data_IF_054389707907
#
_entry.id   IF_054389707907
#
_cell.length_a   1.000
_cell.length_b   1.000
_cell.length_c   1.000
_cell.angle_alpha   90.00
_cell.angle_beta   90.00
_cell.angle_gamma   90.00
#
_symmetry.space_group_name_H-M   'P 1'
#
loop_
_entity.id
_entity.type
_entity.pdbx_description
1 polymer ?
#
# COMPACT_ATOMS: atom_id res chain seq x y z
N UNK A 1 -84.35 -7.15 -10.92
CA UNK A 1 -83.41 -6.69 -9.93
C UNK A 1 -82.25 -7.62 -9.87
N UNK A 2 -81.06 -6.81 -9.94
CA UNK A 2 -79.97 -7.85 -9.39
C UNK A 2 -79.01 -6.69 -9.29
N UNK A 3 -78.11 -7.22 -7.79
CA UNK A 3 -77.08 -6.35 -6.95
C UNK A 3 -75.82 -6.72 -7.44
N UNK A 4 -75.02 -5.91 -7.83
CA UNK A 4 -73.99 -5.90 -7.93
C UNK A 4 -73.23 -4.63 -6.49
N UNK A 5 -72.57 -5.77 -5.54
CA UNK A 5 -71.87 -5.12 -4.40
C UNK A 5 -70.40 -5.04 -4.68
N UNK A 6 -70.76 -3.60 -4.81
CA UNK A 6 -69.36 -2.67 -5.41
C UNK A 6 -68.46 -3.17 -3.67
N UNK A 7 -67.63 -3.98 -3.80
CA UNK A 7 -66.33 -4.11 -2.49
C UNK A 7 -65.52 -3.02 -2.73
N UNK A 8 -65.41 -2.10 -1.94
CA UNK A 8 -64.53 -1.33 -1.68
C UNK A 8 -63.93 -1.31 -1.36
N UNK A 9 -62.58 -1.83 -1.71
CA UNK A 9 -60.83 -2.38 -0.93
C UNK A 9 -60.73 -0.93 -0.60
N UNK A 10 -60.86 -1.39 0.78
CA UNK A 10 -60.18 -0.23 1.86
C UNK A 10 -58.56 0.24 1.48
N UNK A 11 -57.87 0.84 0.96
CA UNK A 11 -56.55 0.66 0.80
C UNK A 11 -55.74 1.45 2.01
N UNK A 12 -55.32 -0.09 2.69
CA UNK A 12 -54.71 0.18 4.24
C UNK A 12 -53.22 0.92 4.08
N UNK A 13 -53.13 2.36 4.41
CA UNK A 13 -52.28 3.10 4.17
C UNK A 13 -51.40 1.80 5.67
N UNK A 14 -50.05 1.61 4.64
CA UNK A 14 -49.50 0.73 4.85
C UNK A 14 -48.18 1.97 5.74
N UNK A 15 -47.92 1.96 7.16
CA UNK A 15 -47.54 3.03 7.56
C UNK A 15 -45.86 2.75 7.40
N UNK A 16 -45.38 3.22 5.94
CA UNK A 16 -43.80 3.50 5.65
C UNK A 16 -42.65 3.65 6.62
N UNK A 17 -42.31 2.31 6.98
CA UNK A 17 -40.83 2.61 8.06
C UNK A 17 -39.73 3.09 7.34
N UNK A 18 -38.75 3.78 8.46
CA UNK A 18 -37.47 4.65 7.52
C UNK A 18 -36.25 3.23 8.25
N UNK A 19 -35.80 3.38 7.19
CA UNK A 19 -34.20 2.34 7.34
C UNK A 19 -32.65 3.15 6.66
N UNK A 20 -31.97 3.22 7.70
CA UNK A 20 -31.05 3.23 6.97
C UNK A 20 -29.51 2.05 6.36
N UNK A 21 -29.56 2.50 5.36
CA UNK A 21 -28.92 1.11 4.73
C UNK A 21 -27.38 1.92 4.08
N UNK A 22 -26.81 0.40 3.75
CA UNK A 22 -25.27 0.60 3.09
C UNK A 22 -25.48 -0.15 1.20
N UNK A 23 -24.90 1.06 0.61
CA UNK A 23 -24.48 0.06 -1.11
C UNK A 23 -23.95 -0.73 -1.43
N UNK A 24 -24.04 -2.13 -1.48
CA UNK A 24 -23.39 -3.01 -1.35
C UNK A 24 -23.67 -4.23 -2.82
N UNK A 25 -22.33 -4.56 -3.15
CA UNK A 25 -22.41 -5.57 -3.97
C UNK A 25 -23.26 -6.95 -3.79
N UNK A 26 -24.00 -7.83 -4.02
CA UNK A 26 -24.52 -8.80 -3.49
C UNK A 26 -23.49 -10.12 -3.08
N UNK A 27 -22.47 -10.19 -3.59
CA UNK A 27 -21.20 -10.90 -3.51
C UNK A 27 -20.30 -10.84 -2.10
N UNK A 28 -21.29 -9.82 -1.50
CA UNK A 28 -20.28 -9.04 -0.54
C UNK A 28 -20.11 -9.53 0.71
N UNK A 29 -18.86 -10.42 1.18
CA UNK A 29 -18.92 -11.35 2.00
C UNK A 29 -19.38 -10.86 3.94
N UNK A 30 -18.56 -9.42 4.25
CA UNK A 30 -19.38 -8.80 5.28
C UNK A 30 -19.68 -7.67 4.56
N UNK A 31 -21.21 -7.11 4.29
CA UNK A 31 -22.05 -6.27 3.81
C UNK A 31 -21.93 -4.83 4.52
N UNK A 32 -21.75 -5.59 5.79
CA UNK A 32 -21.90 -4.29 7.28
C UNK A 32 -20.56 -4.28 7.88
N UNK A 33 -19.43 -4.34 6.94
CA UNK A 33 -17.90 -3.73 7.36
C UNK A 33 -18.04 -2.27 7.17
N UNK A 34 -17.54 -1.80 8.14
CA UNK A 34 -17.22 -0.36 8.28
C UNK A 34 -18.64 0.75 8.15
N UNK A 35 -19.67 -0.16 8.52
CA UNK A 35 -21.26 0.46 8.22
C UNK A 35 -21.33 1.44 9.62
N UNK A 36 -21.93 2.89 9.04
CA UNK A 36 -21.95 3.68 10.01
C UNK A 36 -23.58 4.34 10.10
N UNK A 37 -24.41 3.61 11.38
CA UNK A 37 -25.33 4.17 11.40
C UNK A 37 -25.47 6.09 11.24
N UNK A 38 -24.79 6.54 11.82
CA UNK A 38 -25.02 7.94 11.63
C UNK A 38 -24.89 9.00 9.73
N UNK A 39 -23.82 7.77 9.09
CA UNK A 39 -23.42 8.43 7.88
C UNK A 39 -24.12 7.57 6.42
N UNK A 40 -25.17 6.84 7.06
CA UNK A 40 -25.43 5.89 6.14
C UNK A 40 -27.09 6.52 5.71
N UNK A 41 -27.32 5.79 4.09
CA UNK A 41 -28.42 6.55 3.48
C UNK A 41 -30.02 6.11 4.03
N UNK A 42 -30.38 7.46 4.15
CA UNK A 42 -32.00 7.03 4.88
C UNK A 42 -33.44 6.62 3.43
N UNK A 43 -33.90 5.37 3.36
CA UNK A 43 -34.59 4.94 2.52
C UNK A 43 -35.96 4.98 3.56
N UNK A 44 -37.31 4.96 2.97
CA UNK A 44 -38.51 4.64 2.99
C UNK A 44 -38.90 3.20 2.71
N UNK A 45 -39.03 2.43 4.06
CA UNK A 45 -39.42 0.93 3.22
C UNK A 45 -40.94 0.52 3.27
N UNK A 46 -41.28 0.32 1.73
CA UNK A 46 -42.30 0.37 1.14
C UNK A 46 -43.21 -1.40 1.24
N UNK A 47 -42.15 -2.14 1.35
CA UNK A 47 -42.44 -3.31 1.61
C UNK A 47 -43.64 -3.66 2.84
N UNK A 48 -44.70 -4.42 2.95
CA UNK A 48 -45.70 -5.31 3.95
C UNK A 48 -44.90 -6.21 4.78
N UNK A 49 -43.75 -6.74 4.52
CA UNK A 49 -42.98 -7.53 5.82
C UNK A 49 -42.35 -6.13 7.20
N UNK A 50 -42.35 -6.40 8.18
CA UNK A 50 -41.16 -5.49 8.97
C UNK A 50 -39.77 -5.61 8.78
N UNK A 51 -39.05 -4.20 8.33
CA UNK A 51 -37.52 -4.81 7.96
C UNK A 51 -36.74 -4.99 8.86
N UNK A 52 -35.61 -5.99 9.03
CA UNK A 52 -34.09 -5.93 9.75
C UNK A 52 -33.33 -6.32 9.28
N UNK A 53 -32.65 -5.77 9.83
CA UNK A 53 -30.82 -5.21 9.79
C UNK A 53 -30.46 -6.39 9.34
N UNK A 54 -30.02 -6.23 8.24
CA UNK A 54 -29.50 -7.48 7.26
C UNK A 54 -30.48 -7.88 6.04
N UNK A 55 -31.56 -7.44 5.83
CA UNK A 55 -32.52 -7.81 4.76
C UNK A 55 -31.73 -6.95 3.65
N UNK A 56 -31.84 -7.08 2.56
CA UNK A 56 -31.36 -6.45 0.93
C UNK A 56 -32.63 -6.21 0.20
N UNK A 57 -32.14 -4.92 -0.50
CA UNK A 57 -33.29 -4.35 -1.53
C UNK A 57 -32.72 -3.45 -2.58
N UNK A 58 -33.13 -3.11 -3.60
CA UNK A 58 -32.89 -2.39 -4.61
C UNK A 58 -33.00 -0.69 -4.16
N UNK A 59 -32.11 -0.13 -4.43
CA UNK A 59 -32.42 1.93 -4.31
C UNK A 59 -32.19 2.27 -5.61
N UNK A 60 -32.86 3.66 -5.46
CA UNK A 60 -33.15 4.60 -6.58
C UNK A 60 -31.06 5.18 -6.71
N UNK A 61 -30.16 4.18 -7.19
CA UNK A 61 -29.18 5.27 -7.28
C UNK A 61 -28.96 6.12 -8.31
N UNK A 62 -27.99 7.44 -8.23
CA UNK A 62 -27.49 7.82 -9.11
C UNK A 62 -27.20 7.61 -10.65
N UNK A 63 -26.61 6.46 -10.88
CA UNK A 63 -26.64 6.02 -12.05
C UNK A 63 -27.72 4.43 -12.45
N UNK A 64 -28.72 4.99 -11.65
CA UNK A 64 -29.45 4.15 -11.77
C UNK A 64 -29.89 3.03 -10.84
N UNK A 65 -30.57 2.02 -10.46
CA UNK A 65 -30.97 0.90 -9.62
C UNK A 65 -29.95 0.07 -8.91
N UNK A 66 -29.42 0.28 -7.61
CA UNK A 66 -28.31 -0.11 -7.09
C UNK A 66 -28.93 -0.96 -5.71
N UNK A 67 -27.98 -2.39 -5.30
CA UNK A 67 -28.10 -3.16 -4.36
C UNK A 67 -27.91 -2.58 -2.87
N UNK A 68 -28.54 -2.59 -1.85
CA UNK A 68 -28.41 -1.97 -0.64
C UNK A 68 -28.47 -2.96 0.65
N UNK A 69 -28.06 -3.15 1.46
CA UNK A 69 -28.35 -3.87 2.55
C UNK A 69 -28.87 -2.81 3.77
N UNK A 70 -29.78 -3.64 4.27
CA UNK A 70 -30.20 -2.45 5.80
C UNK A 70 -29.38 -2.71 7.13
N UNK A 71 -28.63 -1.81 7.27
CA UNK A 71 -27.51 -1.59 8.68
C UNK A 71 -28.42 -0.99 9.47
N UNK A 72 -28.98 -0.42 9.71
CA UNK A 72 -29.72 0.39 11.21
C UNK A 72 -31.76 0.58 10.45
N UNK A 73 -32.24 0.41 11.75
CA UNK A 73 -33.67 0.94 11.21
C UNK A 73 -33.85 2.24 12.48
N UNK A 74 -34.20 3.36 11.56
CA UNK A 74 -34.65 4.08 11.41
C UNK A 74 -34.12 5.75 10.85
N UNK A 75 -33.99 6.67 11.24
CA UNK A 75 -33.61 8.05 10.60
C UNK A 75 -32.06 8.31 10.92
N UNK A 76 -30.90 8.54 10.69
CA UNK A 76 -30.01 8.92 10.89
C UNK A 76 -30.27 9.75 11.23
N UNK A 77 -29.20 10.58 11.78
CA UNK A 77 -29.10 12.41 12.40
C UNK A 77 -29.05 12.84 10.80
N UNK A 78 -27.92 12.56 9.86
CA UNK A 78 -27.79 13.67 9.11
C UNK A 78 -29.16 13.83 7.80
N UNK A 79 -30.08 12.58 8.27
CA UNK A 79 -31.08 13.05 7.43
C UNK A 79 -32.25 13.62 7.85
N UNK A 80 -32.17 14.73 8.79
CA UNK A 80 -33.63 14.61 9.44
C UNK A 80 -34.08 15.99 7.84
N UNK A 81 -34.98 15.95 8.01
CA UNK A 81 -35.68 17.44 6.91
C UNK A 81 -35.66 16.98 5.58
N UNK A 82 -34.87 15.87 5.43
CA UNK A 82 -34.53 15.73 3.77
C UNK A 82 -36.01 15.11 3.41
N UNK A 83 -36.16 15.09 2.14
CA UNK A 83 -37.25 13.93 1.43
C UNK A 83 -37.02 12.80 0.81
N UNK A 84 -37.69 11.76 1.75
CA UNK A 84 -36.73 10.60 1.33
C UNK A 84 -37.59 9.96 0.09
N UNK A 85 -36.68 9.09 -0.62
CA UNK A 85 -36.98 8.25 -1.57
C UNK A 85 -37.18 6.43 -1.16
N UNK A 86 -38.33 5.74 -1.44
CA UNK A 86 -38.28 4.93 -1.25
C UNK A 86 -37.47 3.53 -1.92
N UNK A 87 -37.79 2.50 -1.34
CA UNK A 87 -37.10 1.23 -1.98
C UNK A 87 -37.79 0.84 -3.33
N UNK A 88 -36.86 0.26 -4.01
CA UNK A 88 -37.76 -0.01 -5.27
C UNK A 88 -38.19 -1.68 -5.08
N UNK A 89 -36.93 -2.47 -4.57
CA UNK A 89 -37.39 -3.64 -4.67
C UNK A 89 -36.91 -4.56 -3.50
N UNK A 90 -37.37 -5.51 -2.73
CA UNK A 90 -36.72 -6.23 -1.92
C UNK A 90 -36.63 -7.67 -2.42
N UNK A 91 -34.99 -7.43 -2.13
CA UNK A 91 -33.90 -8.83 -2.64
C UNK A 91 -34.24 -10.12 -1.84
N UNK A 92 -34.84 -11.30 -2.13
CA UNK A 92 -34.90 -12.39 -0.96
C UNK A 92 -33.56 -12.99 -1.00
N UNK A 93 -33.35 -13.59 0.33
CA UNK A 93 -32.28 -14.27 1.19
C UNK A 93 -31.75 -15.00 0.14
N UNK A 94 -32.45 -15.92 -0.63
CA UNK A 94 -32.02 -16.99 -1.45
C UNK A 94 -31.27 -16.28 -2.82
N UNK A 95 -31.90 -15.27 -2.98
CA UNK A 95 -31.63 -14.49 -4.41
C UNK A 95 -29.74 -13.90 -3.25
N UNK A 96 -30.05 -14.03 -2.36
CA UNK A 96 -28.73 -13.31 -2.63
C UNK A 96 -26.88 -14.07 -1.90
N UNK A 97 -27.53 -15.69 -1.52
CA UNK A 97 -27.25 -16.79 -1.39
C UNK A 97 -26.72 -17.48 -2.73
N UNK A 98 -27.45 -17.52 -3.56
CA UNK A 98 -27.50 -17.83 -4.74
C UNK A 98 -26.26 -16.76 -5.66
N UNK A 99 -26.14 -15.79 -5.46
CA UNK A 99 -25.03 -14.52 -6.14
C UNK A 99 -23.92 -15.14 -5.23
N UNK A 100 -23.61 -15.10 -4.18
CA UNK A 100 -22.55 -15.40 -3.45
C UNK A 100 -21.70 -17.00 -3.43
N UNK A 101 -23.04 -18.17 -3.91
CA UNK A 101 -22.24 -19.18 -4.16
C UNK A 101 -21.72 -19.44 -5.90
N UNK A 102 -22.72 -18.51 -7.07
CA UNK A 102 -21.98 -18.15 -8.16
C UNK A 102 -20.67 -17.19 -7.68
N UNK A 103 -20.35 -16.87 -6.78
CA UNK A 103 -19.23 -15.93 -6.63
C UNK A 103 -18.24 -16.42 -6.41
N UNK A 104 -18.56 -17.61 -5.50
CA UNK A 104 -17.79 -18.38 -4.78
C UNK A 104 -17.01 -19.33 -5.79
N UNK A 105 -17.92 -19.78 -6.22
CA UNK A 105 -17.54 -20.88 -7.67
C UNK A 105 -16.80 -20.34 -8.55
N UNK A 106 -17.34 -19.23 -9.00
CA UNK A 106 -16.58 -18.85 -10.08
C UNK A 106 -14.67 -18.30 -9.80
N UNK A 107 -14.98 -17.66 -8.24
CA UNK A 107 -13.66 -17.87 -7.70
C UNK A 107 -12.82 -19.18 -7.05
N UNK A 108 -13.59 -20.04 -7.39
CA UNK A 108 -13.23 -21.60 -6.78
C UNK A 108 -12.33 -21.78 -8.39
N UNK A 109 -13.61 -21.47 -9.33
CA UNK A 109 -12.56 -22.03 -10.75
C UNK A 109 -11.43 -20.81 -11.74
N UNK A 110 -11.63 -19.86 -11.13
CA UNK A 110 -10.50 -18.83 -11.31
C UNK A 110 -9.31 -19.18 -10.00
N UNK A 111 -9.18 -20.00 -9.58
CA UNK A 111 -8.03 -20.41 -8.57
C UNK A 111 -7.98 -22.03 -8.71
N UNK A 112 -8.62 -22.88 -9.48
CA UNK A 112 -7.89 -23.86 -10.40
C UNK A 112 -7.38 -23.39 -11.21
N UNK A 113 -7.32 -22.39 -12.31
CA UNK A 113 -7.22 -22.16 -13.52
C UNK A 113 -5.55 -21.13 -12.89
N UNK A 114 -5.18 -20.56 -11.89
CA UNK A 114 -4.10 -20.19 -11.09
C UNK A 114 -3.47 -21.90 -11.12
N UNK A 115 -3.94 -22.60 -9.92
CA UNK A 115 -2.88 -23.84 -9.97
C UNK A 115 -2.57 -24.75 -10.92
N UNK A 116 -3.33 -24.65 -11.85
CA UNK A 116 -2.66 -25.17 -13.36
C UNK A 116 -1.42 -23.90 -14.17
N UNK A 117 -2.08 -22.85 -13.80
CA UNK A 117 -0.70 -21.95 -14.42
C UNK A 117 0.70 -21.48 -13.28
N UNK A 118 0.56 -22.22 -12.23
CA UNK A 118 1.75 -22.27 -11.33
C UNK A 118 2.09 -23.33 -11.59
N UNK A 119 2.07 -24.51 -12.54
CA UNK A 119 2.68 -25.89 -12.41
C UNK A 119 2.06 -26.57 -11.28
N UNK A 120 1.57 -26.64 -10.57
CA UNK A 120 0.78 -27.21 -9.73
C UNK A 120 -0.23 -28.57 -10.18
N UNK A 121 -0.40 -28.17 -11.31
CA UNK A 121 -1.91 -29.37 -11.92
C UNK A 121 -0.79 -29.32 -13.42
N UNK A 122 -0.68 -30.30 -14.37
CA UNK A 122 -0.91 -30.72 -15.69
C UNK A 122 -1.83 -30.48 -16.32
N UNK A 123 -3.05 -30.42 -16.27
CA UNK A 123 -4.28 -30.58 -17.02
C UNK A 123 -4.14 -29.39 -17.93
N UNK A 124 -3.76 -29.11 -18.75
CA UNK A 124 -3.62 -28.58 -19.91
C UNK A 124 -4.87 -27.81 -20.51
N UNK A 125 -5.00 -26.36 -20.69
CA UNK A 125 -6.15 -25.77 -21.53
C UNK A 125 -7.12 -24.95 -20.38
N UNK A 126 -7.09 -24.92 -19.20
CA UNK A 126 -8.56 -24.19 -18.32
C UNK A 126 -8.34 -22.45 -18.94
N UNK A 127 -9.58 -21.69 -18.81
CA UNK A 127 -9.37 -20.73 -19.42
C UNK A 127 -10.24 -19.88 -18.24
N UNK A 128 -10.28 -18.61 -17.50
CA UNK A 128 -10.35 -18.24 -16.26
C UNK A 128 -11.55 -17.86 -16.70
N UNK A 129 -12.92 -17.70 -15.67
CA UNK A 129 -14.28 -17.50 -15.71
C UNK A 129 -14.44 -16.24 -16.24
N UNK A 130 -15.66 -15.81 -16.91
CA UNK A 130 -15.84 -14.37 -17.31
C UNK A 130 -15.39 -13.57 -15.84
N UNK A 131 -14.90 -12.09 -16.67
CA UNK A 131 -14.53 -11.48 -15.00
C UNK A 131 -13.77 -11.41 -14.88
N UNK A 132 -13.03 -12.67 -14.75
CA UNK A 132 -11.29 -12.54 -13.92
C UNK A 132 -10.60 -12.36 -14.64
N UNK A 133 -9.39 -11.87 -14.19
CA UNK A 133 -8.50 -11.06 -15.20
C UNK A 133 -7.66 -12.66 -15.84
N UNK A 134 -6.71 -13.04 -16.86
CA UNK A 134 -6.00 -13.95 -17.34
C UNK A 134 -4.73 -13.81 -15.88
N UNK A 135 -4.35 -14.94 -15.20
CA UNK A 135 -3.06 -15.18 -14.65
C UNK A 135 -1.78 -14.92 -15.91
N UNK A 136 -1.25 -13.69 -15.45
CA UNK A 136 -0.07 -14.03 -16.07
C UNK A 136 0.98 -15.22 -15.51
N UNK A 137 2.15 -15.17 -16.38
CA UNK A 137 3.33 -16.69 -16.14
C UNK A 137 3.37 -16.65 -15.08
N UNK A 138 3.48 -17.72 -14.70
CA UNK A 138 4.23 -18.32 -13.12
C UNK A 138 6.01 -17.59 -13.18
N UNK A 139 6.57 -17.38 -14.21
CA UNK A 139 8.07 -16.95 -14.76
C UNK A 139 7.77 -16.59 -15.90
N UNK A 140 9.18 -15.65 -15.94
CA UNK A 140 9.52 -15.56 -17.40
C UNK A 140 10.26 -13.49 -17.57
N UNK A 141 11.03 -13.30 -18.76
CA UNK A 141 11.00 -12.04 -18.47
C UNK A 141 10.28 -11.33 -18.76
N UNK A 142 9.86 -10.33 -17.81
CA UNK A 142 8.94 -8.79 -18.08
C UNK A 142 9.42 -7.97 -17.96
N UNK A 143 9.17 -6.71 -18.33
CA UNK A 143 9.67 -5.45 -18.34
C UNK A 143 8.76 -5.27 -16.78
N UNK A 144 9.34 -4.29 -16.18
CA UNK A 144 9.24 -3.70 -14.80
C UNK A 144 7.85 -3.55 -14.14
N UNK A 145 6.79 -2.44 -15.46
CA UNK A 145 5.47 -2.64 -15.07
C UNK A 145 4.45 -3.66 -15.38
N UNK A 146 4.76 -4.34 -16.33
CA UNK A 146 4.68 -5.90 -16.52
C UNK A 146 4.77 -6.82 -15.16
N UNK A 147 6.25 -7.13 -14.60
CA UNK A 147 6.07 -7.29 -13.47
C UNK A 147 5.38 -7.48 -12.69
N UNK A 148 5.00 -5.55 -12.42
CA UNK A 148 4.20 -5.54 -11.19
C UNK A 148 2.71 -5.75 -11.21
N UNK A 149 2.22 -5.75 -12.56
CA UNK A 149 1.23 -6.20 -13.14
C UNK A 149 0.56 -7.75 -13.03
N UNK A 150 2.04 -8.49 -13.09
CA UNK A 150 1.88 -9.76 -12.71
C UNK A 150 1.67 -10.12 -11.69
N UNK A 151 3.06 -9.78 -10.88
CA UNK A 151 3.29 -9.78 -9.05
C UNK A 151 1.69 -9.44 -8.65
N UNK A 152 1.29 -8.61 -8.80
CA UNK A 152 -0.71 -7.98 -7.94
C UNK A 152 -1.37 -9.37 -8.46
N UNK A 153 -1.57 -9.60 -9.85
CA UNK A 153 -2.38 -10.63 -10.03
C UNK A 153 -2.33 -12.05 -9.01
N UNK A 154 -0.61 -12.60 -9.25
CA UNK A 154 -0.90 -13.39 -8.30
C UNK A 154 -1.37 -13.17 -6.84
N UNK A 155 -0.59 -11.96 -6.13
CA UNK A 155 -0.72 -11.36 -5.38
C UNK A 155 -2.36 -11.72 -4.46
N UNK A 156 -3.26 -11.32 -5.65
CA UNK A 156 -4.74 -11.51 -5.70
C UNK A 156 -5.28 -12.98 -5.35
N UNK A 157 -4.35 -14.17 -6.44
CA UNK A 157 -4.62 -15.23 -5.74
C UNK A 157 -4.30 -15.90 -4.88
N UNK A 158 -2.96 -15.40 -4.40
CA UNK A 158 -2.76 -15.47 -3.27
C UNK A 158 -3.59 -15.35 -2.13
N UNK A 159 -4.20 -13.87 -1.97
CA UNK A 159 -4.62 -13.32 -0.83
C UNK A 159 -6.28 -14.35 -0.97
N UNK A 160 -6.77 -14.65 -2.25
CA UNK A 160 -8.44 -15.16 -2.40
C UNK A 160 -7.71 -16.55 -2.03
N UNK A 161 -7.15 -17.30 -2.32
CA UNK A 161 -6.78 -19.02 -1.44
C UNK A 161 -6.61 -18.74 -0.50
N UNK A 162 -5.97 -18.01 0.65
CA UNK A 162 -5.99 -17.85 1.83
C UNK A 162 -7.82 -17.91 2.51
N UNK A 163 -8.48 -16.55 2.00
CA UNK A 163 -9.32 -16.46 2.22
C UNK A 163 -10.47 -17.47 1.90
N UNK A 164 -10.32 -18.17 0.98
CA UNK A 164 -11.10 -19.46 1.02
C UNK A 164 -10.61 -20.77 1.79
N UNK A 165 -9.76 -21.01 2.52
CA UNK A 165 -8.79 -22.24 3.13
C UNK A 165 -8.38 -23.10 2.12
N UNK A 166 -7.45 -22.56 0.83
CA UNK A 166 -7.00 -23.56 -0.29
C UNK A 166 -5.87 -24.04 0.75
N UNK A 167 -5.59 -25.06 -0.16
CA UNK A 167 -4.39 -25.74 0.89
C UNK A 167 -3.62 -25.58 0.55
N UNK A 168 -2.02 -25.25 1.99
CA UNK A 168 -1.17 -24.76 2.07
C UNK A 168 0.02 -24.33 1.26
N UNK A 169 0.61 -25.66 0.58
CA UNK A 169 1.50 -25.62 -0.62
C UNK A 169 0.83 -24.68 -1.89
N UNK A 170 0.00 -25.13 -2.53
CA UNK A 170 -1.26 -23.52 -3.09
C UNK A 170 -0.97 -22.61 -2.68
N UNK A 171 -0.93 -22.06 -1.35
CA UNK A 171 -1.18 -20.84 -0.97
C UNK A 171 -0.06 -20.24 -1.24
N UNK A 172 1.12 -21.40 -0.49
CA UNK A 172 2.51 -20.68 -0.73
C UNK A 172 3.45 -20.58 -2.21
N UNK A 173 2.85 -21.43 -2.70
CA UNK A 173 3.17 -21.71 -4.43
C UNK A 173 2.67 -19.89 -4.70
N UNK A 174 1.45 -19.58 -4.83
CA UNK A 174 1.23 -18.32 -5.21
C UNK A 174 1.66 -17.12 -4.98
N UNK A 175 1.89 -17.63 -3.16
CA UNK A 175 2.58 -16.11 -2.46
C UNK A 175 4.12 -16.50 -3.30
N UNK A 176 5.09 -17.25 -3.77
CA UNK A 176 6.24 -17.29 -3.57
C UNK A 176 5.86 -16.65 -5.34
N UNK A 177 5.42 -17.15 -6.03
CA UNK A 177 5.09 -16.54 -7.70
C UNK A 177 4.97 -14.46 -7.66
N UNK A 178 3.96 -14.32 -6.64
CA UNK A 178 4.26 -13.31 -6.68
C UNK A 178 5.37 -12.33 -6.29
N UNK A 179 6.06 -13.07 -4.95
CA UNK A 179 7.21 -12.31 -5.01
C UNK A 179 8.17 -12.31 -5.83
N UNK A 180 8.54 -13.61 -6.28
CA UNK A 180 9.44 -13.04 -7.36
C UNK A 180 8.93 -12.14 -8.54
N UNK A 181 8.22 -12.14 -9.07
CA UNK A 181 7.65 -10.76 -9.84
C UNK A 181 8.15 -10.09 -9.34
N UNK A 182 7.31 -9.37 -8.00
CA UNK A 182 8.25 -8.16 -6.85
C UNK A 182 9.45 -7.93 -7.19
N UNK A 183 10.08 -9.23 -7.00
CA UNK A 183 11.71 -8.84 -6.60
C UNK A 183 12.34 -8.39 -8.13
N UNK A 184 11.67 -9.39 -9.70
CA UNK A 184 11.70 -8.53 -10.41
C UNK A 184 11.81 -7.29 -10.86
N UNK A 185 10.51 -6.88 -10.90
CA UNK A 185 9.75 -5.48 -10.63
C UNK A 185 11.11 -4.55 -10.30
N UNK A 186 11.28 -4.56 -8.95
CA UNK A 186 12.30 -3.95 -8.33
C UNK A 186 13.92 -4.17 -8.32
N UNK A 187 13.85 -5.11 -8.49
CA UNK A 187 15.44 -5.17 -9.69
C UNK A 187 15.83 -4.44 -10.54
N UNK A 188 15.07 -4.35 -11.67
CA UNK A 188 15.22 -3.26 -13.07
C UNK A 188 14.79 -2.00 -12.67
N UNK A 189 13.88 -1.22 -11.69
CA UNK A 189 13.41 0.08 -10.96
C UNK A 189 15.02 0.14 -10.50
N UNK A 190 15.66 -0.42 -9.58
CA UNK A 190 16.87 -0.15 -8.66
C UNK A 190 18.45 0.09 -9.99
N UNK A 191 18.04 -1.11 -10.70
CA UNK A 191 18.92 -0.89 -12.06
C UNK A 191 19.18 0.84 -12.93
N UNK A 192 17.80 0.35 -12.97
CA UNK A 192 17.78 2.16 -14.01
C UNK A 192 17.71 2.89 -13.11
N UNK A 193 17.36 2.94 -11.96
CA UNK A 193 17.81 4.47 -10.99
C UNK A 193 18.90 4.14 -10.55
N UNK A 194 20.21 3.41 -10.69
CA UNK A 194 21.48 3.17 -9.80
C UNK A 194 22.10 3.60 -11.70
N UNK A 195 21.48 3.31 -12.92
CA UNK A 195 22.47 3.48 -13.85
C UNK A 195 21.99 4.96 -13.98
N UNK A 196 20.79 5.90 -13.70
CA UNK A 196 20.61 6.93 -14.22
C UNK A 196 21.43 7.84 -13.27
N UNK A 197 21.94 7.86 -11.80
CA UNK A 197 22.48 8.15 -10.87
C UNK A 197 24.35 8.66 -11.01
N UNK A 198 24.26 7.15 -12.17
CA UNK A 198 25.58 6.83 -11.97
C UNK A 198 26.45 8.04 -13.51
N UNK A 199 24.94 8.21 -14.56
CA UNK A 199 25.37 9.41 -15.47
C UNK A 199 25.09 10.57 -15.30
N UNK A 200 24.27 11.21 -13.69
CA UNK A 200 24.46 11.99 -13.43
C UNK A 200 25.50 12.43 -12.69
N UNK A 201 26.17 11.34 -12.11
CA UNK A 201 27.58 11.44 -11.35
C UNK A 201 29.00 11.85 -12.35
N UNK A 202 28.39 11.33 -13.73
CA UNK A 202 29.22 11.22 -14.92
C UNK A 202 29.56 12.68 -15.49
N UNK A 203 28.01 13.04 -15.33
CA UNK A 203 28.09 14.85 -16.00
C UNK A 203 28.27 15.58 -15.35
N UNK A 204 28.22 15.18 -13.99
CA UNK A 204 28.25 16.41 -13.03
C UNK A 204 29.87 16.45 -12.53
N UNK A 205 30.43 18.21 -12.40
CA UNK A 205 31.75 18.62 -11.36
C UNK A 205 31.12 17.88 -9.94
N UNK A 206 31.39 16.42 -9.20
CA UNK A 206 31.01 16.16 -8.37
C UNK A 206 32.22 16.84 -7.38
N UNK A 207 32.99 16.93 -7.69
CA UNK A 207 34.26 17.87 -6.85
C UNK A 207 33.58 19.17 -6.83
N UNK A 208 33.76 19.70 -7.81
CA UNK A 208 33.42 21.41 -7.10
C UNK A 208 31.65 21.51 -6.32
N UNK A 209 30.87 20.55 -6.39
CA UNK A 209 29.32 20.37 -5.73
C UNK A 209 29.96 20.07 -4.63
N UNK A 210 31.13 19.18 -3.96
CA UNK A 210 31.55 18.77 -2.46
C UNK A 210 31.96 19.82 -2.18
N UNK A 211 33.33 20.23 -2.68
CA UNK A 211 34.01 21.62 -2.05
C UNK A 211 32.82 22.69 -1.92
N UNK A 212 31.77 23.11 -2.80
CA UNK A 212 30.56 24.44 -2.30
C UNK A 212 29.28 23.60 -1.67
N UNK A 213 29.54 22.49 -1.36
CA UNK A 213 28.33 21.90 -0.39
C UNK A 213 27.83 22.97 0.52
N UNK A 214 28.58 24.11 1.37
CA UNK A 214 28.20 24.85 2.46
C UNK A 214 27.00 26.00 1.32
N UNK A 215 27.51 26.35 0.40
CA UNK A 215 26.62 26.90 -0.79
C UNK A 215 25.37 27.03 -1.42
N UNK A 216 24.86 25.98 -1.02
CA UNK A 216 23.88 25.60 -1.65
C UNK A 216 22.71 26.19 -1.89
N UNK A 217 22.09 26.05 -2.65
CA UNK A 217 20.95 26.93 -2.77
C UNK A 217 19.80 26.42 -2.24
N UNK A 218 19.21 27.28 -1.50
CA UNK A 218 17.68 27.22 -0.64
C UNK A 218 17.06 26.08 -0.83
N UNK A 219 16.26 26.40 -2.70
CA UNK A 219 15.37 25.53 -3.07
C UNK A 219 16.06 24.13 -3.04
N UNK A 220 17.54 24.03 -3.31
CA UNK A 220 17.95 22.40 -3.27
C UNK A 220 17.40 21.74 -2.06
N UNK A 221 18.01 22.68 -0.57
CA UNK A 221 17.84 21.87 0.26
C UNK A 221 16.86 22.12 1.06
N UNK A 222 15.49 22.59 0.49
CA UNK A 222 13.91 22.38 0.72
C UNK A 222 13.56 21.13 0.24
N UNK A 223 14.39 20.58 -1.17
CA UNK A 223 13.88 19.65 -2.09
C UNK A 223 14.71 18.18 -1.66
N UNK A 224 15.40 18.47 -0.73
CA UNK A 224 16.43 17.49 -0.51
C UNK A 224 17.41 17.03 -1.49
N UNK A 225 17.90 18.01 -2.57
CA UNK A 225 18.93 17.98 -3.61
C UNK A 225 20.13 18.24 -3.15
N UNK A 226 21.37 17.48 -3.78
CA UNK A 226 22.47 17.59 -3.96
C UNK A 226 23.17 17.35 -5.56
N UNK A 227 23.66 18.65 -6.02
CA UNK A 227 23.78 19.17 -7.42
C UNK A 227 22.79 18.29 -8.65
N UNK A 228 21.92 18.64 -8.31
CA UNK A 228 20.51 18.59 -8.82
C UNK A 228 19.85 17.25 -8.70
N UNK A 229 20.65 15.78 -7.89
CA UNK A 229 19.80 14.88 -7.55
C UNK A 229 19.27 14.69 -5.89
N UNK A 230 18.46 13.56 -5.56
CA UNK A 230 18.18 13.46 -4.72
C UNK A 230 19.19 13.43 -3.30
N UNK A 231 19.23 13.36 -2.19
CA UNK A 231 20.08 12.98 -1.26
C UNK A 231 19.78 11.32 -1.15
N UNK A 232 18.96 10.91 -1.55
CA UNK A 232 18.91 9.51 -1.49
C UNK A 232 19.27 8.86 -2.68
N UNK A 233 19.36 9.14 -3.83
CA UNK A 233 19.88 8.79 -5.44
C UNK A 233 21.21 9.09 -4.87
N UNK A 234 21.85 10.16 -4.00
CA UNK A 234 23.48 9.67 -3.84
C UNK A 234 24.06 9.02 -3.27
N UNK A 235 22.98 8.47 -2.62
CA UNK A 235 23.64 7.13 -1.23
C UNK A 235 23.43 5.83 -1.96
N UNK A 236 22.53 5.84 -2.94
CA UNK A 236 22.83 4.43 -3.57
C UNK A 236 24.33 4.86 -4.84
N UNK A 237 24.59 5.82 -5.23
CA UNK A 237 25.91 6.54 -5.63
C UNK A 237 27.07 5.22 -4.80
N UNK A 238 27.07 6.23 -3.51
CA UNK A 238 27.76 5.88 -2.87
C UNK A 238 27.78 4.50 -2.56
N UNK A 239 27.07 3.73 -2.17
CA UNK A 239 26.91 1.90 -2.66
C UNK A 239 27.76 1.15 -3.09
N UNK A 240 27.41 1.70 -4.96
CA UNK A 240 28.40 1.56 -5.99
C UNK A 240 29.32 1.69 -6.07
N UNK A 241 29.98 2.78 -5.63
CA UNK A 241 31.63 3.05 -5.23
C UNK A 241 32.05 2.05 -4.18
N UNK A 242 31.15 1.94 -3.00
CA UNK A 242 31.31 1.16 -2.01
C UNK A 242 31.95 -0.56 -2.53
N UNK A 243 30.84 -0.83 -3.40
CA UNK A 243 31.17 -2.76 -4.09
C UNK A 243 32.01 -2.32 -5.39
N UNK A 244 32.67 -1.31 -6.31
CA UNK A 244 33.48 -1.27 -6.81
C UNK A 244 34.91 -0.83 -6.38
N UNK A 245 35.13 -0.81 -4.53
CA UNK A 245 36.13 -0.44 -3.41
C UNK A 245 36.86 0.91 -3.41
N UNK A 246 35.90 1.81 -4.32
CA UNK A 246 36.48 3.02 -4.10
C UNK A 246 35.91 3.93 -3.09
N UNK A 247 36.21 3.18 -1.70
CA UNK A 247 36.38 3.85 -0.77
C UNK A 247 36.37 5.20 -0.07
N UNK A 248 37.57 5.66 -0.51
CA UNK A 248 37.71 6.84 -0.71
C UNK A 248 37.00 7.82 -0.77
N UNK A 249 36.51 7.84 -2.39
CA UNK A 249 35.37 8.62 -3.20
C UNK A 249 33.91 8.45 -2.41
N UNK A 250 33.65 7.28 -2.28
CA UNK A 250 32.51 7.42 -1.36
C UNK A 250 32.20 7.95 -0.10
N UNK A 251 33.75 8.17 1.03
CA UNK A 251 33.41 8.98 2.27
C UNK A 251 33.55 9.89 1.57
N UNK A 252 34.34 10.76 0.54
CA UNK A 252 34.07 12.26 0.60
C UNK A 252 32.78 13.00 0.05
N UNK A 253 31.88 11.76 -1.35
CA UNK A 253 30.36 12.43 -0.73
C UNK A 253 29.74 12.07 -0.26
N UNK A 254 29.49 11.17 0.87
CA UNK A 254 28.96 10.89 2.40
C UNK A 254 29.54 12.21 3.06
N UNK A 255 30.99 12.78 3.38
CA UNK A 255 31.07 13.90 4.42
C UNK A 255 29.76 15.33 3.62
N UNK A 256 29.87 15.09 1.56
CA UNK A 256 29.19 16.18 1.58
C UNK A 256 27.18 16.19 2.19
N UNK A 257 27.13 14.79 1.85
CA UNK A 257 25.57 14.36 2.21
C UNK A 257 25.24 14.48 3.23
N UNK A 258 26.05 14.49 4.53
CA UNK A 258 26.11 14.81 5.85
C UNK A 258 26.17 16.27 6.22
N UNK A 259 26.38 17.04 5.71
CA UNK A 259 26.51 18.57 5.70
C UNK A 259 25.75 18.94 4.79
N UNK A 260 24.97 18.43 3.51
CA UNK A 260 23.59 18.18 2.86
C UNK A 260 22.70 17.88 3.41
N UNK A 261 22.49 17.21 4.55
CA UNK A 261 21.38 16.63 5.41
C UNK A 261 21.35 17.79 6.50
N UNK A 262 22.12 18.21 7.01
CA UNK A 262 22.30 19.15 8.23
C UNK A 262 21.51 20.08 7.77
N UNK A 263 21.59 21.20 6.73
CA UNK A 263 21.13 22.00 6.01
C UNK A 263 19.85 21.54 5.87
N UNK A 264 19.59 20.83 5.26
CA UNK A 264 17.87 20.56 5.29
C UNK A 264 17.38 20.32 6.48
N UNK A 265 17.91 19.96 7.78
CA UNK A 265 17.27 19.66 8.90
C UNK A 265 17.57 20.93 9.60
N UNK A 266 17.95 22.01 9.26
CA UNK A 266 18.29 23.21 10.12
C UNK A 266 16.97 23.98 9.05
N UNK A 267 16.51 23.97 8.00
CA UNK A 267 15.46 24.42 7.46
C UNK A 267 13.52 23.67 7.90
N UNK A 268 13.59 22.32 7.93
CA UNK A 268 13.05 21.77 8.38
C UNK A 268 12.20 21.44 10.14
N UNK A 269 13.60 22.22 10.50
CA UNK A 269 13.18 21.53 11.83
C UNK A 269 13.43 19.98 12.49
N UNK A 270 13.82 19.34 11.64
CA UNK A 270 13.89 18.07 11.71
C UNK A 270 15.11 17.54 11.79
N UNK A 271 15.14 16.10 12.84
CA UNK A 271 16.91 15.78 12.78
C UNK A 271 17.36 15.56 11.31
N UNK A 272 18.93 15.35 11.08
CA UNK A 272 19.17 15.24 10.17
C UNK A 272 19.76 13.21 10.01
N UNK A 273 18.65 13.13 8.76
CA UNK A 273 18.73 11.89 8.05
C UNK A 273 20.08 11.10 8.89
N UNK A 274 19.88 9.99 9.65
CA UNK A 274 20.91 8.98 10.37
C UNK A 274 21.98 8.18 9.00
N UNK A 275 21.09 7.77 8.12
CA UNK A 275 21.80 7.17 6.69
C UNK A 275 23.23 7.12 6.37
N UNK A 276 22.87 8.83 6.38
CA UNK A 276 24.24 9.51 5.39
C UNK A 276 25.43 8.59 6.47
N UNK A 277 25.12 9.34 7.97
CA UNK A 277 26.62 9.02 9.32
C UNK A 277 26.31 7.47 9.16
N UNK A 278 25.21 6.51 8.86
CA UNK A 278 25.52 5.59 9.45
C UNK A 278 26.48 4.74 8.35
N UNK A 279 26.59 4.87 7.27
CA UNK A 279 27.17 4.55 6.14
C UNK A 279 28.71 5.03 5.60
N UNK A 280 28.98 6.48 6.22
CA UNK A 280 30.27 6.80 6.87
C UNK A 280 30.73 5.81 7.54
N UNK A 281 30.18 5.54 8.60
CA UNK A 281 30.69 4.86 9.78
C UNK A 281 30.89 3.35 9.32
N UNK A 282 29.99 3.28 8.77
CA UNK A 282 30.72 1.78 8.32
C UNK A 282 31.54 1.49 7.05
N UNK A 283 31.89 2.08 6.48
CA UNK A 283 33.21 2.54 5.74
C UNK A 283 34.56 2.84 6.62
N UNK A 284 34.48 3.42 7.37
CA UNK A 284 35.59 4.12 8.30
C UNK A 284 35.64 2.52 9.05
N UNK A 285 34.91 1.71 9.35
CA UNK A 285 34.82 0.43 10.36
C UNK A 285 35.96 -0.32 9.11
N UNK A 286 35.07 -0.17 7.91
CA UNK A 286 36.05 -1.34 6.67
C UNK A 286 37.66 -1.18 6.69
N UNK A 287 37.72 0.25 6.54
CA UNK A 287 39.23 0.86 6.60
C UNK A 287 39.94 0.53 8.05
N UNK A 288 39.53 -0.15 9.18
CA UNK A 288 39.93 0.33 10.67
C UNK A 288 40.40 1.80 11.29
N UNK A 289 39.67 2.39 10.42
CA UNK A 289 39.62 3.85 10.34
C UNK A 289 38.97 4.33 12.26
N UNK A 290 38.68 3.58 13.05
CA UNK A 290 37.80 4.05 14.26
C UNK A 290 37.98 5.06 14.80
N UNK A 291 39.12 5.55 14.78
CA UNK A 291 39.15 7.42 15.07
C UNK A 291 38.29 8.26 14.26
N UNK A 292 38.39 8.09 12.83
CA UNK A 292 37.16 8.68 12.15
C UNK A 292 35.73 8.26 12.26
N UNK A 293 35.44 6.75 12.33
CA UNK A 293 34.67 5.85 12.67
C UNK A 293 33.71 6.80 13.90
N UNK A 294 34.37 7.21 15.32
CA UNK A 294 33.90 7.99 16.40
C UNK A 294 34.04 9.13 16.19
N UNK A 295 34.31 10.01 15.31
CA UNK A 295 34.25 11.04 14.93
C UNK A 295 33.14 11.94 14.04
N UNK A 296 32.78 10.91 13.28
CA UNK A 296 31.49 11.11 11.91
C UNK A 296 30.27 10.64 13.15
N UNK A 297 29.84 9.79 14.00
CA UNK A 297 28.93 9.25 15.05
C UNK A 297 28.51 10.68 16.00
N UNK A 298 30.02 10.92 16.37
CA UNK A 298 29.56 12.30 17.35
C UNK A 298 29.49 13.79 16.79
N UNK A 299 30.08 13.50 15.22
CA UNK A 299 29.19 15.07 14.70
C UNK A 299 27.73 14.75 14.46
N UNK A 300 27.07 14.14 14.57
CA UNK A 300 25.71 13.41 14.25
C UNK A 300 24.90 13.17 16.07
N UNK A 301 25.50 13.24 17.07
CA UNK A 301 25.26 13.09 18.20
C UNK A 301 24.72 14.83 18.74
N UNK A 302 25.92 15.67 18.01
CA UNK A 302 25.62 16.56 18.37
C UNK A 302 24.68 17.45 17.72
N UNK A 303 24.39 17.10 16.48
CA UNK A 303 23.83 17.61 15.51
C UNK A 303 22.32 17.55 16.04
N UNK A 304 21.89 16.21 16.24
CA UNK A 304 20.80 15.86 17.05
C UNK A 304 20.96 15.20 18.09
N UNK A 305 20.72 16.34 19.57
CA UNK A 305 20.64 15.88 21.52
C UNK A 305 19.45 15.03 21.27
N UNK A 306 19.99 14.18 22.20
CA UNK A 306 18.71 13.77 22.70
C UNK A 306 17.22 14.21 22.45
N UNK A 307 17.18 15.17 23.49
CA UNK A 307 15.77 16.37 23.54
C UNK A 307 15.33 16.81 22.20
N UNK A 308 15.74 16.83 21.39
CA UNK A 308 15.35 17.24 19.71
C UNK A 308 15.00 16.13 18.92
N UNK A 309 15.02 15.23 19.45
CA UNK A 309 14.73 13.83 18.18
C UNK A 309 13.63 13.50 18.11
N UNK A 310 13.02 13.38 16.76
CA UNK A 310 11.87 12.72 16.33
C UNK A 310 11.52 11.16 16.95
N UNK A 311 10.85 10.56 16.75
CA UNK A 311 10.15 9.25 16.79
C UNK A 311 10.90 8.14 15.39
N UNK A 312 10.93 8.55 14.90
CA UNK A 312 12.04 8.03 13.80
C UNK A 312 13.47 7.72 14.08
N UNK A 313 14.16 8.17 14.24
CA UNK A 313 15.41 8.28 14.46
C UNK A 313 16.26 7.20 15.14
N UNK A 314 16.95 6.52 14.20
CA UNK A 314 17.51 4.66 14.22
C UNK A 314 18.75 5.10 15.67
N UNK A 315 18.50 5.36 16.34
CA UNK A 315 19.33 5.69 17.34
C UNK A 315 20.20 4.48 18.55
N UNK A 316 19.73 3.41 18.52
CA UNK A 316 19.73 2.51 19.20
C UNK A 316 21.23 2.23 18.49
N UNK A 317 21.37 2.21 16.81
CA UNK A 317 22.23 1.44 15.95
C UNK A 317 23.28 2.21 16.25
N UNK A 318 23.31 3.64 16.22
CA UNK A 318 24.30 4.56 16.03
C UNK A 318 25.11 4.90 17.61
N UNK A 319 24.38 4.65 18.38
CA UNK A 319 24.90 4.38 20.01
C UNK A 319 25.71 3.11 20.33
N UNK A 320 25.22 1.79 20.12
CA UNK A 320 25.85 0.62 20.27
C UNK A 320 27.27 0.38 19.28
N UNK A 321 27.09 1.52 17.83
CA UNK A 321 28.11 1.57 17.27
C UNK A 321 29.08 2.46 17.79
N UNK A 322 28.96 3.56 18.10
CA UNK A 322 29.79 4.41 18.95
C UNK A 322 30.66 3.90 20.08
N UNK A 323 29.56 2.88 21.16
CA UNK A 323 30.40 2.53 22.30
C UNK A 323 31.75 1.22 21.30
N UNK A 324 31.48 0.85 20.91
CA UNK A 324 32.22 -0.60 20.10
C UNK A 324 33.21 0.42 19.59
N UNK A 325 32.94 1.15 18.59
CA UNK A 325 34.30 2.20 17.61
C UNK A 325 35.10 2.36 18.71
N UNK A 326 34.45 3.17 19.52
CA UNK A 326 35.66 4.03 20.71
C UNK A 326 36.58 2.71 21.86
N UNK A 327 35.65 1.79 21.91
CA UNK A 327 37.09 0.61 22.69
C UNK A 327 37.68 0.10 21.93
N UNK A 328 37.32 0.38 20.29
CA UNK A 328 38.32 -0.34 19.60
C UNK A 328 39.90 0.21 18.97
N UNK A 329 39.13 1.99 19.16
CA UNK A 329 40.10 2.73 18.79
C UNK A 329 41.03 2.91 20.16
N UNK A 330 40.79 2.47 21.11
CA UNK A 330 41.19 2.28 22.72
C UNK A 330 42.70 1.14 22.31
N UNK A 331 41.85 0.04 21.47
CA UNK A 331 42.81 -1.14 21.48
C UNK A 331 44.00 -0.72 20.30
N UNK A 332 44.02 0.28 19.81
CA UNK A 332 44.67 0.15 18.17
C UNK A 332 46.09 1.45 18.45
#
# INVERSE_FOLDING_TARGET
>A
MGIFSKLSRTKATVQSQVVTVAFRDLNSRDPLANFSPERGYAYLWPFPEKPEVGDWAIAPGVDGPATVVVGHLGLPASARGMALKALLERIPLESVARARARDEAAACHWLDYARQASGLDHQDGRRPPPGFDVLSPAQGPAEPDKADEYGRAWWRAYNLAQAMGRPSDEVAAFKAIGQDWFRLRDRARRQDRDARISEAAAATDLDAAIRNVHDRPRAEVEKMLFAGQSLWDWLAYVQDLERQGNLEEALRLLSALIVAAEQEAEVSGREPAPAYTERAAIIHRKRRDYAAEVAVIERWERACPPEKRGPGATQAKLLSRLERARALAQKS
#
